data_IF_209871547049
#
_entry.id   IF_209871547049
#
_cell.length_a   1.000
_cell.length_b   1.000
_cell.length_c   1.000
_cell.angle_alpha   90.00
_cell.angle_beta   90.00
_cell.angle_gamma   90.00
#
_symmetry.space_group_name_H-M   'P 1'
#
loop_
_entity.id
_entity.type
_entity.pdbx_description
1 polymer ?
#
# COMPACT_ATOMS: atom_id res chain seq x y z
N UNK A 1 -29.26 36.49 32.37
CA UNK A 1 -28.99 36.18 33.50
C UNK A 1 -30.43 35.43 34.20
N UNK A 2 -30.63 34.33 34.36
CA UNK A 2 -31.95 32.99 33.65
C UNK A 2 -31.47 32.59 32.70
N UNK A 3 -32.19 31.43 33.01
CA UNK A 3 -32.00 30.37 33.41
C UNK A 3 -32.25 28.75 32.58
N UNK A 4 -31.99 27.66 33.26
CA UNK A 4 -32.25 26.81 33.06
C UNK A 4 -33.92 26.27 32.86
N UNK A 5 -34.07 25.14 32.19
CA UNK A 5 -34.63 23.93 32.18
C UNK A 5 -35.30 23.01 31.33
N UNK A 6 -34.22 22.03 30.79
CA UNK A 6 -35.02 20.82 29.81
C UNK A 6 -36.05 20.03 31.02
N UNK A 7 -37.35 19.63 30.80
CA UNK A 7 -38.13 18.71 31.52
C UNK A 7 -37.97 17.57 30.77
N UNK A 8 -37.96 16.25 31.64
CA UNK A 8 -38.04 14.77 31.59
C UNK A 8 -38.87 13.97 31.03
N UNK A 9 -38.34 12.96 30.43
CA UNK A 9 -38.83 11.73 30.67
C UNK A 9 -40.31 10.95 30.10
N UNK A 10 -40.63 10.13 29.23
CA UNK A 10 -42.08 9.12 29.31
C UNK A 10 -41.27 7.62 29.32
N UNK A 11 -41.62 7.33 30.24
CA UNK A 11 -41.76 5.71 30.42
C UNK A 11 -43.05 4.96 29.97
N UNK A 12 -43.00 4.10 28.92
CA UNK A 12 -43.97 3.30 29.08
C UNK A 12 -43.34 2.10 29.15
N UNK A 13 -43.22 0.66 29.80
CA UNK A 13 -43.56 -0.51 29.86
C UNK A 13 -44.75 -1.49 29.86
N UNK A 14 -45.05 -2.01 29.24
CA UNK A 14 -45.76 -2.72 29.67
C UNK A 14 -45.62 -4.39 29.01
N UNK A 15 -46.30 -5.27 29.43
CA UNK A 15 -45.45 -6.82 29.35
C UNK A 15 -46.57 -8.07 28.79
N UNK A 16 -46.00 -8.98 28.63
CA UNK A 16 -46.88 -10.22 28.56
C UNK A 16 -46.89 -10.49 27.16
N UNK A 17 -46.46 -11.67 26.65
CA UNK A 17 -46.69 -12.90 27.61
C UNK A 17 -46.23 -14.00 26.05
N UNK A 18 -45.90 -15.46 26.49
CA UNK A 18 -45.54 -16.48 25.60
C UNK A 18 -47.00 -17.19 25.08
N UNK A 19 -46.75 -17.86 24.29
CA UNK A 19 -46.71 -19.73 24.53
C UNK A 19 -45.47 -19.89 23.37
N UNK A 20 -45.35 -20.98 24.37
CA UNK A 20 -44.32 -22.07 23.28
C UNK A 20 -44.97 -22.85 21.94
N UNK A 21 -44.45 -23.14 21.53
CA UNK A 21 -44.50 -24.22 20.28
C UNK A 21 -43.28 -24.43 19.37
N UNK A 22 -42.69 -25.25 19.56
CA UNK A 22 -41.69 -26.11 18.95
C UNK A 22 -42.00 -27.90 18.55
N UNK A 23 -41.16 -28.26 17.66
CA UNK A 23 -41.73 -27.67 15.90
C UNK A 23 -41.80 -28.99 15.54
N UNK A 24 -42.36 -28.89 13.87
CA UNK A 24 -42.40 -30.00 12.90
C UNK A 24 -41.85 -29.44 11.77
N UNK A 25 -40.54 -30.10 11.78
CA UNK A 25 -39.15 -29.76 10.49
C UNK A 25 -39.46 -31.05 9.12
N UNK A 26 -39.88 -30.60 8.20
CA UNK A 26 -40.22 -31.93 7.24
C UNK A 26 -39.24 -32.29 6.74
N UNK A 27 -38.73 -33.62 6.68
CA UNK A 27 -37.47 -34.17 6.79
C UNK A 27 -36.78 -34.04 5.39
N UNK A 28 -36.67 -33.10 4.26
CA UNK A 28 -36.37 -32.17 3.27
C UNK A 28 -35.27 -31.27 3.40
N UNK A 29 -35.25 -30.72 4.14
CA UNK A 29 -33.61 -30.36 4.82
C UNK A 29 -32.58 -30.48 5.30
N UNK A 30 -32.35 -32.43 5.16
CA UNK A 30 -31.28 -32.43 5.76
C UNK A 30 -30.43 -33.16 4.11
N UNK A 31 -30.57 -32.42 3.07
CA UNK A 31 -29.95 -32.58 2.05
C UNK A 31 -29.32 -31.53 1.26
N UNK A 32 -29.63 -30.60 1.82
CA UNK A 32 -29.27 -28.83 1.35
C UNK A 32 -27.75 -28.53 2.25
N UNK A 33 -27.72 -28.84 3.23
CA UNK A 33 -26.33 -28.56 4.06
C UNK A 33 -24.99 -29.36 3.90
N UNK A 34 -25.32 -30.40 3.19
CA UNK A 34 -23.90 -31.15 2.75
C UNK A 34 -23.20 -30.41 1.78
N UNK A 35 -24.12 -29.74 0.78
CA UNK A 35 -23.89 -29.45 -0.68
C UNK A 35 -22.74 -28.25 -0.42
N UNK A 36 -22.39 -27.92 1.31
CA UNK A 36 -22.14 -26.53 1.16
C UNK A 36 -20.46 -26.32 1.82
N UNK A 37 -20.64 -27.77 2.16
CA UNK A 37 -18.93 -28.22 2.65
C UNK A 37 -17.85 -28.24 1.69
N UNK A 38 -18.32 -29.01 1.00
CA UNK A 38 -17.26 -29.59 -0.26
C UNK A 38 -17.23 -27.91 -1.18
N UNK A 39 -18.58 -27.35 -1.48
CA UNK A 39 -18.23 -26.09 -2.12
C UNK A 39 -17.00 -25.13 -1.51
N UNK A 40 -16.79 -25.33 -0.20
CA UNK A 40 -16.21 -24.41 0.59
C UNK A 40 -14.13 -24.54 0.64
N UNK A 41 -13.81 -25.92 0.41
CA UNK A 41 -12.75 -26.33 0.32
C UNK A 41 -12.35 -26.48 -0.96
N UNK A 42 -12.80 -26.33 -2.37
CA UNK A 42 -12.30 -26.15 -3.56
C UNK A 42 -11.92 -24.31 -3.69
N UNK A 43 -11.99 -23.58 -3.05
CA UNK A 43 -11.41 -22.59 -2.71
C UNK A 43 -9.92 -22.06 -2.12
N UNK A 44 -9.64 -23.82 -1.40
CA UNK A 44 -8.21 -23.39 -1.16
C UNK A 44 -7.28 -23.60 -1.75
N UNK A 45 -7.17 -23.21 -2.74
CA UNK A 45 -6.34 -22.84 -4.07
C UNK A 45 -5.53 -21.37 -3.93
N UNK A 46 -6.36 -20.92 -3.21
CA UNK A 46 -5.68 -19.10 -2.87
C UNK A 46 -4.67 -19.29 -2.43
N UNK A 47 -3.64 -18.89 -3.65
CA UNK A 47 -1.95 -18.27 -3.58
C UNK A 47 -2.19 -17.63 -2.34
N UNK A 48 -1.38 -17.36 -1.67
CA UNK A 48 -0.72 -17.32 -0.51
C UNK A 48 -1.32 -15.15 -0.61
N UNK A 49 -2.58 -14.63 0.06
CA UNK A 49 -2.69 -13.05 0.10
C UNK A 49 -1.60 -12.63 0.44
N UNK A 50 -0.92 -11.81 -0.27
CA UNK A 50 -0.46 -10.41 -0.02
C UNK A 50 -0.24 -10.50 1.45
N UNK A 51 1.05 -10.73 2.02
CA UNK A 51 0.53 -10.69 3.61
C UNK A 51 -0.01 -9.54 3.84
N UNK A 52 -0.85 -10.03 4.81
CA UNK A 52 -2.16 -9.17 5.44
C UNK A 52 -1.53 -8.05 6.28
N UNK A 53 -0.11 -8.65 7.21
CA UNK A 53 0.41 -7.81 8.18
C UNK A 53 1.10 -6.83 7.53
N UNK A 54 1.34 -6.88 6.08
CA UNK A 54 1.87 -5.61 5.50
C UNK A 54 1.09 -4.30 5.24
N UNK A 55 -0.17 -4.66 5.45
CA UNK A 55 -1.03 -3.96 5.08
C UNK A 55 -2.04 -3.35 6.42
N UNK A 56 -1.92 -3.90 7.36
CA UNK A 56 -2.36 -3.71 8.60
C UNK A 56 -2.39 -2.36 9.21
N UNK A 57 -1.40 -1.52 8.93
CA UNK A 57 -0.89 0.01 9.45
C UNK A 57 -0.42 0.48 7.76
N UNK A 58 -0.45 0.31 6.93
CA UNK A 58 -0.25 1.03 6.10
C UNK A 58 -1.22 2.29 5.75
N UNK A 59 -0.21 3.42 5.35
CA UNK A 59 -0.82 4.89 5.02
C UNK A 59 -1.54 4.48 3.46
N UNK A 60 -2.14 4.63 3.34
CA UNK A 60 -3.04 5.17 2.15
C UNK A 60 -3.34 6.67 2.09
N UNK A 61 -2.88 6.40 0.67
CA UNK A 61 -3.02 7.81 -0.11
C UNK A 61 -3.89 8.29 -1.34
N UNK A 62 -5.32 8.18 -1.91
CA UNK A 62 -5.63 8.36 -2.96
C UNK A 62 -6.88 9.31 -3.62
N UNK A 63 -6.26 9.98 -4.37
CA UNK A 63 -6.99 10.82 -5.46
C UNK A 63 -7.54 10.31 -6.63
N UNK A 64 -9.04 10.22 -6.94
CA UNK A 64 -9.53 9.66 -8.00
C UNK A 64 -9.24 7.82 -8.19
N UNK A 65 -8.64 7.60 -9.06
CA UNK A 65 -8.07 6.30 -9.87
C UNK A 65 -6.86 5.90 -9.29
N UNK A 66 -6.02 7.22 -8.89
CA UNK A 66 -4.37 7.15 -8.47
C UNK A 66 -4.73 6.73 -6.69
N UNK A 67 -4.27 5.81 -6.84
CA UNK A 67 -3.42 5.71 -5.07
C UNK A 67 -2.00 4.82 -4.73
N UNK A 68 -1.76 5.34 -3.63
CA UNK A 68 -0.18 5.17 -3.19
C UNK A 68 -0.66 4.70 -2.11
N UNK A 69 0.09 3.30 -1.78
CA UNK A 69 0.18 2.93 -0.44
C UNK A 69 1.72 2.20 0.30
N UNK A 70 2.02 2.91 0.84
CA UNK A 70 3.14 3.02 2.30
C UNK A 70 2.90 2.74 3.04
N UNK A 71 4.15 2.01 4.28
CA UNK A 71 4.46 1.98 5.23
C UNK A 71 4.36 3.24 6.17
N UNK A 72 4.38 3.03 7.42
CA UNK A 72 4.16 4.02 8.37
C UNK A 72 5.69 4.89 8.21
N UNK A 73 6.78 4.13 7.88
CA UNK A 73 8.12 5.07 7.83
C UNK A 73 8.23 5.71 6.41
N UNK A 74 6.97 5.55 4.89
CA UNK A 74 6.68 6.25 4.06
C UNK A 74 7.06 5.36 2.69
N UNK A 75 7.83 4.00 3.55
CA UNK A 75 8.72 3.24 2.33
C UNK A 75 7.94 2.51 1.65
N UNK A 76 8.17 1.98 0.34
CA UNK A 76 8.06 0.80 0.16
C UNK A 76 8.71 -0.31 0.00
N UNK A 77 8.54 -1.42 0.32
CA UNK A 77 10.04 -1.88 0.52
C UNK A 77 10.85 -2.78 -0.67
N UNK A 78 11.54 -3.56 -0.76
CA UNK A 78 11.86 -3.76 -2.21
C UNK A 78 11.87 -5.74 -2.06
N UNK A 79 11.59 -5.88 -1.08
CA UNK A 79 11.51 -7.37 -1.01
C UNK A 79 9.85 -8.28 -1.63
N UNK A 80 10.37 -8.70 -2.03
CA UNK A 80 8.89 -9.71 -2.86
C UNK A 80 7.52 -9.51 -1.82
N UNK A 81 6.11 -10.20 -2.61
CA UNK A 81 5.01 -10.26 -1.33
C UNK A 81 4.97 -9.55 -1.04
N UNK A 82 4.35 -7.95 -0.96
CA UNK A 82 3.46 -6.96 -0.40
C UNK A 82 2.73 -6.60 -1.57
N UNK A 83 2.02 -5.55 -1.10
CA UNK A 83 0.69 -4.66 -2.13
C UNK A 83 0.55 -3.36 -1.74
N UNK A 84 2.20 -2.95 -1.50
CA UNK A 84 2.31 -1.46 -1.37
C UNK A 84 3.04 -0.89 -2.60
N UNK A 85 2.74 -0.11 -3.19
CA UNK A 85 3.11 0.78 -3.89
C UNK A 85 2.15 1.95 -4.53
N UNK A 86 2.68 2.41 -5.95
CA UNK A 86 1.85 3.63 -6.55
C UNK A 86 1.14 2.61 -7.43
N UNK A 87 -0.34 2.75 -7.82
CA UNK A 87 -1.11 1.80 -8.52
C UNK A 87 -2.10 3.67 -9.18
N UNK A 88 -2.35 3.02 -10.84
CA UNK A 88 -3.25 3.96 -11.44
C UNK A 88 -3.71 2.87 -12.68
N UNK A 89 -4.82 3.04 -12.64
CA UNK A 89 -5.84 1.98 -13.60
C UNK A 89 -5.61 0.70 -13.36
N UNK A 90 -5.39 0.15 -12.30
CA UNK A 90 -5.69 -1.53 -12.08
C UNK A 90 -3.76 -1.62 -12.12
N UNK A 91 -2.96 -1.60 -12.56
CA UNK A 91 -1.24 -1.55 -12.63
C UNK A 91 -0.78 -0.92 -11.48
N UNK A 92 -0.11 -1.64 -10.61
CA UNK A 92 1.15 -1.04 -9.60
C UNK A 92 2.13 -0.44 -10.80
N UNK A 93 2.56 -0.04 -10.63
CA UNK A 93 3.28 1.39 -11.28
C UNK A 93 4.61 1.43 -10.47
N UNK A 94 4.35 1.36 -9.16
CA UNK A 94 6.05 1.74 -8.55
C UNK A 94 5.58 0.49 -7.60
N UNK A 95 6.64 -0.49 -7.14
CA UNK A 95 6.87 -1.39 -6.09
C UNK A 95 8.02 -1.73 -5.49
N UNK A 96 9.05 -0.30 -5.12
CA UNK A 96 9.93 -0.23 -4.46
C UNK A 96 10.33 1.59 -4.39
N UNK A 97 9.88 1.61 -3.48
CA UNK A 97 10.43 3.37 -2.77
C UNK A 97 11.23 3.61 -1.33
N UNK A 98 12.35 3.24 -1.81
CA UNK A 98 12.92 3.75 -0.22
C UNK A 98 13.96 4.81 0.10
N UNK A 99 13.93 5.70 1.11
CA UNK A 99 14.53 6.36 1.61
C UNK A 99 15.94 6.56 2.55
N UNK A 100 17.38 6.89 2.14
CA UNK A 100 18.50 6.38 3.56
C UNK A 100 19.25 7.36 3.35
N UNK A 101 19.56 7.63 4.55
CA UNK A 101 20.43 8.74 4.95
C UNK A 101 21.68 8.01 5.49
N UNK A 102 22.70 8.38 4.58
CA UNK A 102 24.21 7.42 4.81
C UNK A 102 24.04 6.04 4.82
N UNK A 103 23.04 5.33 3.60
CA UNK A 103 23.00 3.92 3.93
C UNK A 103 22.09 3.57 4.47
N UNK A 104 21.39 4.30 5.67
CA UNK A 104 20.75 3.82 6.75
C UNK A 104 19.10 4.27 6.62
N UNK A 105 17.98 3.40 7.02
CA UNK A 105 16.55 3.95 7.02
C UNK A 105 16.90 4.69 8.11
N UNK A 106 15.95 5.92 8.28
CA UNK A 106 15.40 6.56 8.73
C UNK A 106 14.27 6.51 9.74
N UNK A 107 14.48 6.39 10.98
CA UNK A 107 13.60 6.35 11.96
C UNK A 107 12.34 6.56 12.25
N UNK A 108 10.65 5.84 11.92
CA UNK A 108 9.51 6.91 11.77
C UNK A 108 8.94 7.43 13.18
N UNK A 109 8.41 8.55 13.07
CA UNK A 109 8.13 9.01 14.56
C UNK A 109 6.66 8.88 14.51
N UNK A 110 6.17 9.51 13.48
CA UNK A 110 4.58 9.57 12.94
C UNK A 110 3.85 9.55 11.66
N UNK A 111 3.42 9.20 11.20
CA UNK A 111 2.58 9.03 10.03
C UNK A 111 1.36 9.06 9.93
N UNK A 112 0.73 10.44 8.70
CA UNK A 112 -0.56 10.51 9.04
C UNK A 112 -0.88 10.65 7.33
N UNK A 113 -2.61 10.48 6.93
CA UNK A 113 -2.75 10.59 5.97
C UNK A 113 -3.78 11.81 5.88
N UNK A 114 -3.22 13.09 5.19
CA UNK A 114 -4.41 14.20 5.57
C UNK A 114 -5.23 14.40 4.17
N UNK A 115 -6.52 14.46 4.43
CA UNK A 115 -7.63 14.76 3.41
C UNK A 115 -7.55 13.37 2.31
N UNK A 116 -7.16 12.58 2.70
CA UNK A 116 -6.96 11.09 2.60
C UNK A 116 -5.97 11.04 0.86
N UNK A 117 -5.55 12.54 0.40
CA UNK A 117 -4.40 12.54 -1.14
C UNK A 117 -3.18 13.35 -0.40
N UNK A 118 -3.12 13.52 0.93
CA UNK A 118 -1.67 13.55 1.19
C UNK A 118 -1.44 12.66 2.23
N UNK A 119 -0.05 11.81 2.30
CA UNK A 119 0.52 11.53 3.13
C UNK A 119 1.43 12.68 3.97
N UNK A 120 2.22 12.48 5.55
CA UNK A 120 2.40 13.19 6.01
C UNK A 120 3.54 12.05 6.99
N UNK A 121 5.13 11.94 6.90
CA UNK A 121 5.49 11.20 7.32
C UNK A 121 6.34 12.05 8.27
N UNK A 122 6.96 11.88 9.40
CA UNK A 122 7.46 12.39 10.38
C UNK A 122 8.78 11.42 10.87
N UNK A 123 9.95 11.92 10.39
CA UNK A 123 11.12 10.54 10.34
C UNK A 123 12.30 11.39 11.07
N UNK A 124 12.92 10.64 11.73
CA UNK A 124 14.19 11.11 12.06
C UNK A 124 15.88 9.95 11.43
N UNK A 125 16.69 10.48 11.94
CA UNK A 125 17.91 9.93 12.02
C UNK A 125 18.29 8.60 13.25
N UNK A 126 18.67 7.70 12.43
CA UNK A 126 19.44 6.50 13.27
C UNK A 126 20.51 7.29 13.51
N UNK A 127 21.45 7.04 14.91
CA UNK A 127 22.81 6.86 14.72
C UNK A 127 23.66 6.64 13.35
N UNK A 128 24.46 7.46 12.71
CA UNK A 128 25.53 7.93 11.77
C UNK A 128 26.56 7.13 11.89
N UNK A 129 27.64 7.25 11.99
CA UNK A 129 29.03 7.32 12.06
C UNK A 129 29.36 8.10 10.24
N UNK A 130 30.17 9.02 10.47
CA UNK A 130 30.86 10.31 9.20
C UNK A 130 32.15 9.49 9.20
N UNK A 131 32.23 9.29 7.95
CA UNK A 131 34.10 9.02 7.12
C UNK A 131 35.45 9.55 8.18
N UNK A 132 34.67 10.56 9.02
CA UNK A 132 35.60 11.39 9.83
C UNK A 132 35.94 10.97 11.21
N UNK A 133 35.23 9.96 11.60
CA UNK A 133 35.25 9.11 13.04
C UNK A 133 34.25 9.86 13.69
N UNK A 134 33.60 10.83 13.53
CA UNK A 134 32.09 11.62 14.11
C UNK A 134 31.25 10.83 13.73
N UNK A 135 30.31 10.93 14.90
CA UNK A 135 28.83 10.68 14.15
C UNK A 135 27.76 11.44 14.83
N UNK A 136 26.83 11.41 13.55
CA UNK A 136 25.46 12.18 14.11
C UNK A 136 24.52 11.00 15.02
N UNK A 137 24.26 11.29 16.02
CA UNK A 137 23.75 10.92 17.08
C UNK A 137 22.20 10.40 16.88
N UNK A 138 21.60 9.73 17.39
CA UNK A 138 19.76 9.29 17.03
C UNK A 138 19.16 10.98 17.31
N UNK A 139 18.23 11.18 16.41
CA UNK A 139 16.87 12.16 16.25
C UNK A 139 17.71 13.66 16.30
N UNK A 140 19.31 13.70 16.04
CA UNK A 140 19.51 14.90 15.53
C UNK A 140 19.41 15.61 14.10
N UNK A 141 18.63 15.04 13.59
CA UNK A 141 18.37 15.27 12.27
C UNK A 141 16.51 15.42 12.00
N UNK A 142 15.97 15.87 11.76
CA UNK A 142 13.93 15.91 11.68
C UNK A 142 14.42 15.77 10.28
N UNK A 143 13.25 15.12 10.03
CA UNK A 143 12.95 14.83 8.21
C UNK A 143 11.63 14.99 8.21
N UNK A 144 10.83 15.87 7.36
CA UNK A 144 8.90 15.69 7.11
C UNK A 144 9.47 15.13 5.75
N UNK A 145 8.80 14.33 5.29
CA UNK A 145 8.29 13.79 3.88
C UNK A 145 7.00 13.74 3.79
N UNK A 146 6.51 14.53 2.73
CA UNK A 146 5.30 15.33 2.54
C UNK A 146 4.98 14.52 1.39
N UNK A 147 4.30 13.61 1.09
CA UNK A 147 3.86 13.21 -0.15
C UNK A 147 2.03 13.47 -0.79
N UNK A 148 2.22 14.09 -2.00
CA UNK A 148 1.08 13.77 -2.63
C UNK A 148 0.29 13.13 -3.53
N UNK A 149 -0.49 12.69 -3.83
CA UNK A 149 -1.35 11.98 -5.15
C UNK A 149 -1.97 13.26 -5.41
N UNK A 150 -1.44 13.43 -6.75
CA UNK A 150 -1.87 14.62 -7.83
C UNK A 150 -2.51 13.75 -9.24
N UNK A 151 -4.07 13.91 -9.32
CA UNK A 151 -4.65 13.72 -10.56
C UNK A 151 -4.77 14.60 -11.56
N UNK A 152 -5.04 16.15 -11.33
CA UNK A 152 -4.98 16.70 -12.24
C UNK A 152 -3.35 16.46 -13.29
N UNK A 153 -2.86 15.97 -13.19
CA UNK A 153 -2.09 15.40 -13.87
C UNK A 153 -1.33 14.11 -12.76
N UNK A 154 -1.98 13.06 -13.35
CA UNK A 154 -1.36 11.94 -12.56
C UNK A 154 -0.11 11.55 -12.31
N UNK A 155 0.53 11.94 -10.85
CA UNK A 155 1.55 12.25 -10.22
C UNK A 155 1.94 11.54 -8.92
N UNK A 156 3.06 11.01 -8.43
CA UNK A 156 2.85 11.10 -6.99
C UNK A 156 4.14 12.40 -6.44
N UNK A 157 4.09 13.26 -5.94
CA UNK A 157 4.81 14.23 -5.80
C UNK A 157 5.12 14.19 -4.59
N UNK A 158 6.84 14.11 -3.97
CA UNK A 158 7.53 14.51 -2.90
C UNK A 158 7.91 15.79 -2.88
N UNK A 159 7.85 15.85 -1.36
CA UNK A 159 8.29 17.19 -0.68
C UNK A 159 9.17 16.65 0.73
N UNK A 160 10.47 16.38 0.28
CA UNK A 160 11.19 16.37 1.78
C UNK A 160 11.75 17.87 2.18
N UNK A 161 11.58 17.68 3.77
CA UNK A 161 12.24 18.81 4.47
C UNK A 161 12.89 18.16 5.44
N UNK A 162 14.67 18.70 5.48
CA UNK A 162 15.54 18.25 5.95
C UNK A 162 16.06 19.39 7.29
N UNK A 163 15.90 19.14 8.48
CA UNK A 163 15.96 20.29 9.70
C UNK A 163 17.36 19.59 10.53
N UNK A 164 18.37 19.80 10.32
CA UNK A 164 19.47 19.85 11.22
C UNK A 164 19.47 20.51 12.67
N UNK A 165 19.21 19.90 13.88
CA UNK A 165 19.39 20.19 15.33
C UNK A 165 20.67 20.29 15.95
N UNK A 166 21.89 19.89 15.32
CA UNK A 166 23.32 19.92 15.80
C UNK A 166 23.54 21.57 15.64
N UNK A 167 24.69 21.78 16.30
CA UNK A 167 25.29 22.88 16.34
C UNK A 167 26.72 22.94 14.76
N UNK A 168 26.88 22.21 14.31
CA UNK A 168 27.53 21.72 13.63
C UNK A 168 26.97 21.70 11.82
N UNK A 169 27.97 22.08 10.93
CA UNK A 169 27.81 21.52 9.55
C UNK A 169 27.86 20.15 9.25
N UNK A 170 26.57 19.86 8.56
CA UNK A 170 26.65 18.25 8.33
C UNK A 170 26.78 17.99 7.15
N UNK A 171 27.33 16.72 6.42
CA UNK A 171 27.03 16.44 4.84
C UNK A 171 27.20 14.85 5.18
N UNK A 172 25.88 14.56 4.59
CA UNK A 172 25.32 12.97 4.94
C UNK A 172 24.74 13.08 3.12
N UNK A 173 25.11 11.74 2.50
CA UNK A 173 24.80 11.26 1.58
C UNK A 173 23.09 11.20 2.03
N UNK A 174 21.95 11.22 1.20
CA UNK A 174 20.83 11.13 1.15
C UNK A 174 20.59 10.20 -0.39
N UNK A 175 19.82 9.30 -0.14
CA UNK A 175 19.14 8.35 -1.08
C UNK A 175 17.91 8.01 -1.53
N UNK A 176 16.99 7.97 -2.70
CA UNK A 176 15.88 7.86 -3.09
C UNK A 176 15.75 6.45 -3.67
N UNK A 177 15.79 5.21 -4.00
CA UNK A 177 15.38 4.29 -4.61
C UNK A 177 14.63 3.98 -4.81
N UNK A 178 14.28 3.69 -5.84
CA UNK A 178 12.80 3.54 -6.63
C UNK A 178 12.54 2.69 -7.83
N UNK A 179 11.67 1.92 -7.82
CA UNK A 179 11.74 0.06 -8.20
C UNK A 179 10.08 0.43 -9.22
N UNK A 180 10.15 0.42 -10.36
CA UNK A 180 8.90 0.36 -11.16
C UNK A 180 8.83 -1.29 -12.09
N UNK A 181 7.73 -1.61 -11.44
CA UNK A 181 7.80 -2.98 -12.36
C UNK A 181 6.50 -3.24 -13.16
N UNK A 182 5.08 -2.37 -13.21
CA UNK A 182 4.48 -2.25 -14.41
C UNK A 182 3.19 -3.74 -13.72
N UNK A 183 2.99 -3.87 -12.75
CA UNK A 183 2.14 -5.44 -12.29
C UNK A 183 0.58 -4.85 -12.18
N UNK A 184 0.03 -5.71 -12.69
CA UNK A 184 -1.96 -5.99 -13.11
C UNK A 184 -1.55 -6.34 -11.52
N UNK A 185 -2.99 -5.66 -10.88
CA UNK A 185 -3.46 -6.10 -9.70
C UNK A 185 -3.84 -6.91 -9.38
N UNK A 186 -4.29 -8.21 -10.12
CA UNK A 186 -4.47 -9.58 -10.23
C UNK A 186 -2.96 -10.15 -10.29
N UNK A 187 -2.17 -9.68 -10.34
CA UNK A 187 -0.88 -10.69 -10.14
C UNK A 187 -0.05 -10.37 -9.03
N UNK A 188 -0.58 -8.82 -8.71
CA UNK A 188 0.29 -8.07 -7.50
C UNK A 188 -0.80 -9.16 -6.12
N UNK A 189 -2.52 -9.51 -6.41
CA UNK A 189 -2.96 -10.06 -5.38
C UNK A 189 -2.84 -11.66 -5.78
N UNK A 190 -2.00 -12.15 -6.38
CA UNK A 190 -1.35 -13.55 -6.40
C UNK A 190 -2.47 -14.01 -7.43
N UNK A 191 -3.35 -13.81 -8.12
CA UNK A 191 -4.56 -14.60 -8.55
C UNK A 191 -4.61 -14.67 -10.67
N UNK A 192 -3.16 -14.32 -10.77
CA UNK A 192 -2.55 -14.56 -12.17
C UNK A 192 -1.09 -15.54 -11.63
N UNK A 193 -1.81 -17.25 -12.03
CA UNK A 193 -1.26 -18.30 -11.34
C UNK A 193 -0.21 -18.77 -12.88
N UNK A 194 -0.80 -18.11 -13.97
CA UNK A 194 -0.08 -19.16 -14.86
C UNK A 194 -0.42 -18.18 -16.71
N UNK A 195 -0.69 -16.75 -16.69
CA UNK A 195 -0.06 -16.07 -17.37
C UNK A 195 1.15 -15.38 -17.70
N UNK A 196 1.67 -16.05 -19.06
CA UNK A 196 2.89 -15.99 -19.38
C UNK A 196 3.07 -14.56 -19.61
N UNK A 197 4.33 -13.62 -18.57
CA UNK A 197 4.42 -12.89 -18.34
C UNK A 197 5.51 -11.89 -19.66
N UNK A 198 4.99 -10.66 -20.30
CA UNK A 198 5.94 -10.33 -21.34
C UNK A 198 7.08 -9.92 -20.81
N UNK A 199 8.12 -10.14 -21.62
CA UNK A 199 9.83 -9.85 -21.71
C UNK A 199 10.09 -8.37 -21.23
N UNK A 200 10.57 -7.92 -20.17
CA UNK A 200 10.88 -6.62 -20.22
C UNK A 200 12.29 -6.26 -21.17
N UNK A 201 11.95 -5.67 -22.02
CA UNK A 201 12.55 -5.66 -23.60
C UNK A 201 14.05 -4.22 -23.38
N UNK A 202 15.15 -4.41 -23.34
CA UNK A 202 16.13 -3.09 -22.93
C UNK A 202 15.20 -1.96 -23.76
N UNK A 203 15.63 -0.64 -23.36
CA UNK A 203 15.39 0.54 -23.63
C UNK A 203 15.63 1.05 -25.04
N UNK A 204 14.58 0.59 -26.29
CA UNK A 204 15.00 0.54 -27.41
C UNK A 204 14.95 2.15 -27.98
N UNK A 205 16.47 2.79 -28.13
CA UNK A 205 16.11 3.92 -29.20
C UNK A 205 15.88 4.22 -30.17
N UNK A 206 14.88 4.55 -30.45
CA UNK A 206 14.04 4.62 -31.84
C UNK A 206 15.26 5.46 -32.96
N UNK A 207 15.83 5.01 -33.38
CA UNK A 207 16.55 5.20 -34.48
C UNK A 207 15.78 5.53 -35.82
N UNK A 208 15.62 6.83 -36.06
CA UNK A 208 14.64 7.27 -36.99
C UNK A 208 15.41 6.66 -38.23
N UNK A 209 15.83 5.57 -38.91
CA UNK A 209 16.45 4.88 -40.37
C UNK A 209 14.96 4.42 -40.41
N UNK A 210 14.35 5.01 -41.40
CA UNK A 210 13.29 3.99 -41.86
C UNK A 210 13.63 3.02 -43.50
N UNK A 211 13.44 2.03 -42.53
CA UNK A 211 13.02 0.70 -43.46
C UNK A 211 11.74 -0.02 -43.24
N UNK A 212 11.01 -0.18 -43.82
CA UNK A 212 9.69 -1.23 -43.88
C UNK A 212 9.98 -2.33 -43.11
N UNK A 213 9.54 -2.71 -41.71
CA UNK A 213 9.40 -4.06 -41.37
C UNK A 213 9.16 -5.33 -41.57
N UNK A 214 9.10 -5.77 -42.38
CA UNK A 214 8.65 -6.92 -42.92
C UNK A 214 8.96 -8.23 -41.88
N UNK A 215 7.31 -8.48 -41.19
CA UNK A 215 7.25 -9.32 -40.85
C UNK A 215 7.07 -10.87 -41.35
N UNK A 216 8.67 -11.31 -41.17
CA UNK A 216 9.02 -12.92 -40.68
C UNK A 216 8.11 -13.35 -40.03
N UNK A 217 7.13 -14.25 -40.05
CA UNK A 217 6.32 -15.25 -39.60
C UNK A 217 7.03 -16.60 -39.33
N UNK A 218 7.68 -16.80 -37.94
CA UNK A 218 8.15 -18.23 -37.48
C UNK A 218 7.30 -19.25 -37.41
N UNK A 219 7.32 -20.36 -38.47
CA UNK A 219 7.17 -21.69 -38.13
C UNK A 219 7.37 -21.96 -37.18
N UNK A 220 6.10 -23.02 -36.65
CA UNK A 220 6.87 -24.11 -35.41
C UNK A 220 7.36 -25.26 -35.89
N UNK A 221 8.24 -25.99 -35.64
CA UNK A 221 8.68 -27.14 -35.97
C UNK A 221 8.73 -27.79 -34.59
N UNK A 222 8.44 -28.82 -34.87
CA UNK A 222 7.69 -30.28 -33.79
C UNK A 222 9.05 -30.55 -33.00
#
# INVERSE_FOLDING_TARGET
MRDNMIPRRTFLRWSLGWPLALPIVPSTLLHAADRREDQREETLTKGRPTSADSLSEAIVMKHENLFFVAQPDGDVPFTDSHGLGLYYHDCRYVNGYEMKFSGKKPVALSASSVQGAVGVFTLTNPRIELPDGTAIEKEEIGITWRRLVDNELPALRDRLLFQNFTLRTIEVPIALDIRSAFEDVFAVRGLLMNSSAGCILPPGTATSSGSPMTARTASPAR
#
